data_IF_829820570334
#
_entry.id   IF_829820570334
#
_cell.length_a   1.000
_cell.length_b   1.000
_cell.length_c   1.000
_cell.angle_alpha   90.00
_cell.angle_beta   90.00
_cell.angle_gamma   90.00
#
_symmetry.space_group_name_H-M   'P 1'
#
loop_
_entity.id
_entity.type
_entity.pdbx_description
1 polymer ?
#
# COMPACT_ATOMS: atom_id res chain seq x y z
N UNK A 1 1.17 -2.78 11.31
CA UNK A 1 -0.47 -1.99 11.24
C UNK A 1 -1.39 -2.25 12.47
N UNK A 2 -1.73 -0.76 13.33
CA UNK A 2 -2.80 -1.25 14.26
C UNK A 2 -1.50 -1.76 15.47
N UNK A 3 -0.98 -1.66 15.87
CA UNK A 3 0.27 -1.97 16.82
C UNK A 3 1.17 -3.14 16.13
N UNK A 4 0.93 -4.16 15.20
CA UNK A 4 1.37 -5.37 14.76
C UNK A 4 2.71 -4.88 14.12
N UNK A 5 3.81 -5.31 14.23
CA UNK A 5 4.70 -5.22 13.28
C UNK A 5 4.98 -6.20 12.01
N UNK A 6 5.08 -5.83 10.96
CA UNK A 6 5.42 -6.39 9.60
C UNK A 6 6.91 -6.23 9.31
N UNK A 7 7.77 -7.61 9.07
CA UNK A 7 9.07 -7.62 9.17
C UNK A 7 8.79 -7.47 7.30
N UNK A 8 9.21 -6.67 6.36
CA UNK A 8 9.55 -7.05 4.90
C UNK A 8 10.87 -6.66 4.86
N UNK A 9 11.32 -8.04 3.44
CA UNK A 9 12.47 -7.76 3.06
C UNK A 9 12.43 -7.62 1.77
N UNK A 10 12.75 -6.87 1.21
CA UNK A 10 12.85 -6.50 -0.37
C UNK A 10 14.55 -6.90 -0.88
N UNK A 11 14.40 -7.97 -2.15
CA UNK A 11 15.79 -8.14 -2.76
C UNK A 11 15.47 -8.22 -4.09
N UNK A 12 16.81 -7.95 -4.59
CA UNK A 12 16.56 -7.68 -6.50
C UNK A 12 16.18 -9.17 -7.11
N UNK A 13 15.79 -9.27 -8.10
CA UNK A 13 15.50 -10.54 -8.83
C UNK A 13 15.92 -10.33 -10.12
N UNK A 14 16.09 -9.10 -10.80
CA UNK A 14 16.21 -8.97 -11.74
C UNK A 14 16.97 -7.72 -12.07
N UNK A 15 17.69 -7.56 -13.09
CA UNK A 15 18.15 -6.31 -13.53
C UNK A 15 18.88 -6.03 -14.92
N UNK A 16 18.11 -5.40 -15.93
CA UNK A 16 18.27 -5.15 -17.12
C UNK A 16 18.24 -4.21 -17.71
N UNK A 17 19.49 -4.04 -18.51
CA UNK A 17 20.04 -2.79 -18.88
C UNK A 17 19.88 -3.00 -20.46
N UNK A 18 18.89 -2.34 -21.54
CA UNK A 18 19.24 -2.11 -23.02
C UNK A 18 18.98 -1.20 -23.47
N UNK A 19 18.56 -1.21 -24.88
CA UNK A 19 18.13 -0.15 -25.44
C UNK A 19 16.59 0.63 -25.27
N UNK A 20 15.85 -0.39 -24.49
CA UNK A 20 14.54 -0.37 -24.17
C UNK A 20 14.70 0.49 -22.61
N UNK A 21 15.52 0.54 -22.14
CA UNK A 21 15.92 1.14 -20.68
C UNK A 21 16.33 0.21 -19.41
N UNK A 22 15.90 0.89 -18.40
CA UNK A 22 16.36 -0.04 -16.91
C UNK A 22 15.33 -0.73 -16.47
N UNK A 23 15.36 -2.16 -16.21
CA UNK A 23 14.24 -2.64 -15.32
C UNK A 23 14.83 -3.00 -14.37
N UNK A 24 14.67 -2.93 -13.06
CA UNK A 24 14.55 -3.52 -11.99
C UNK A 24 14.00 -3.97 -11.37
N UNK A 25 13.92 -5.77 -11.74
CA UNK A 25 12.92 -6.46 -10.92
C UNK A 25 12.75 -6.74 -8.98
N UNK A 26 12.20 -6.92 -8.50
CA UNK A 26 12.57 -7.25 -7.25
C UNK A 26 11.01 -8.29 -6.22
N UNK A 27 11.89 -9.32 -5.80
CA UNK A 27 11.09 -10.20 -5.04
C UNK A 27 11.08 -9.37 -3.31
N UNK A 28 10.29 -10.20 -2.64
CA UNK A 28 10.01 -9.45 -1.33
C UNK A 28 10.03 -11.00 -0.84
N UNK A 29 9.98 -10.95 0.40
CA UNK A 29 9.89 -11.98 1.82
C UNK A 29 8.38 -10.97 2.66
N UNK A 30 7.46 -11.55 3.73
CA UNK A 30 6.71 -10.65 3.98
C UNK A 30 6.66 -11.77 4.94
N UNK A 31 6.63 -11.47 6.27
CA UNK A 31 6.48 -12.14 7.74
C UNK A 31 5.71 -12.05 8.71
N UNK A 32 4.49 -12.39 9.24
CA UNK A 32 4.12 -11.43 10.72
C UNK A 32 4.80 -11.60 11.63
N UNK A 33 4.95 -10.60 12.30
CA UNK A 33 6.02 -10.51 13.88
C UNK A 33 5.50 -11.57 14.73
N UNK A 34 3.97 -11.89 14.47
CA UNK A 34 3.53 -12.92 15.56
C UNK A 34 2.11 -13.56 14.43
N UNK A 35 2.00 -14.66 14.27
CA UNK A 35 0.52 -14.90 13.76
C UNK A 35 -0.23 -14.95 15.24
N UNK A 36 -1.41 -14.35 15.20
CA UNK A 36 -2.97 -14.38 15.62
C UNK A 36 -3.26 -15.66 15.92
N UNK A 37 -4.27 -16.20 17.04
CA UNK A 37 -5.14 -17.11 17.46
C UNK A 37 -6.32 -16.92 16.94
N UNK A 38 -6.87 -15.48 16.85
CA UNK A 38 -7.96 -15.16 16.36
C UNK A 38 -8.16 -15.41 14.60
N UNK A 39 -7.52 -16.08 14.26
CA UNK A 39 -7.71 -16.46 12.60
C UNK A 39 -6.72 -17.58 12.42
N UNK A 40 -7.36 -18.71 11.96
CA UNK A 40 -6.97 -20.02 11.54
C UNK A 40 -5.42 -20.49 10.15
N UNK A 41 -4.76 -19.57 10.28
CA UNK A 41 -3.56 -19.23 9.49
C UNK A 41 -3.26 -20.85 8.91
N UNK A 42 -3.87 -21.76 8.98
CA UNK A 42 -3.98 -23.01 8.15
C UNK A 42 -4.13 -22.51 6.55
N UNK A 43 -5.31 -21.52 6.55
CA UNK A 43 -5.82 -21.60 5.19
C UNK A 43 -4.73 -21.05 3.75
N UNK A 44 -3.75 -20.56 4.69
CA UNK A 44 -2.86 -20.28 3.60
C UNK A 44 -2.85 -18.65 2.88
N UNK A 45 -2.05 -18.60 1.70
CA UNK A 45 -2.26 -17.08 1.15
C UNK A 45 -2.71 -17.91 0.16
N UNK A 46 -3.67 -16.94 -1.04
CA UNK A 46 -3.83 -17.23 -2.33
C UNK A 46 -2.88 -16.95 -3.70
N UNK A 47 -1.44 -17.01 -3.43
CA UNK A 47 -0.81 -17.08 -3.91
C UNK A 47 -0.67 -18.15 -5.04
N UNK A 48 -0.45 -17.04 -6.45
CA UNK A 48 -0.66 -17.42 -7.95
C UNK A 48 0.46 -17.15 -8.78
N UNK A 49 1.35 -18.25 -8.51
CA UNK A 49 3.00 -18.04 -8.89
C UNK A 49 2.59 -17.08 -10.47
N UNK A 50 2.75 -15.96 -10.70
CA UNK A 50 3.05 -15.16 -12.16
C UNK A 50 3.98 -14.79 -12.43
N UNK A 51 4.43 -14.93 -13.82
CA UNK A 51 5.40 -14.47 -14.99
C UNK A 51 5.58 -12.97 -14.55
N UNK A 52 6.41 -12.32 -15.10
CA UNK A 52 6.92 -11.05 -15.35
C UNK A 52 6.05 -10.14 -16.32
N UNK A 53 5.42 -9.51 -16.48
CA UNK A 53 4.46 -8.88 -17.65
C UNK A 53 5.45 -8.51 -18.61
N UNK A 54 5.54 -8.28 -20.16
CA UNK A 54 6.29 -7.81 -21.15
C UNK A 54 6.20 -6.40 -20.81
N UNK A 55 7.70 -5.78 -20.67
CA UNK A 55 7.85 -4.35 -20.55
C UNK A 55 8.72 -3.88 -21.76
N UNK A 56 7.78 -2.63 -22.58
CA UNK A 56 8.37 -2.27 -24.31
C UNK A 56 7.90 -0.73 -23.51
N UNK A 57 7.72 0.33 -24.43
CA UNK A 57 8.11 1.41 -24.66
C UNK A 57 6.58 1.79 -24.42
N UNK A 58 5.42 1.17 -23.82
CA UNK A 58 3.95 1.35 -23.68
C UNK A 58 3.78 0.50 -22.78
N UNK A 59 2.69 1.03 -21.86
CA UNK A 59 2.02 -0.02 -21.15
C UNK A 59 1.37 -1.27 -21.63
N UNK A 60 1.82 -2.62 -20.74
CA UNK A 60 1.23 -3.72 -20.99
C UNK A 60 -0.01 -3.59 -21.86
N UNK A 61 -0.71 -4.46 -22.75
CA UNK A 61 -2.17 -4.27 -23.65
C UNK A 61 -2.42 -2.78 -23.70
N UNK A 62 -1.77 -1.66 -23.74
CA UNK A 62 -1.86 -0.54 -24.30
C UNK A 62 -1.13 0.46 -25.29
N UNK A 63 -1.79 1.04 -25.91
CA UNK A 63 -0.86 2.17 -27.05
C UNK A 63 -0.20 3.16 -25.80
N UNK A 64 -0.41 3.60 -24.39
CA UNK A 64 0.02 4.59 -23.86
C UNK A 64 1.62 4.36 -23.65
N UNK A 65 2.08 5.65 -23.62
CA UNK A 65 3.99 5.91 -24.25
C UNK A 65 3.90 6.22 -22.40
N UNK A 66 4.70 5.96 -21.64
CA UNK A 66 5.34 6.30 -20.79
C UNK A 66 6.70 6.17 -20.45
N UNK A 67 7.64 7.51 -19.31
CA UNK A 67 9.24 7.94 -19.15
C UNK A 67 9.39 6.73 -18.00
N UNK A 68 8.61 6.51 -17.06
CA UNK A 68 9.17 5.72 -15.76
C UNK A 68 7.52 5.30 -15.48
N UNK A 69 7.83 4.08 -15.46
CA UNK A 69 7.00 2.87 -14.82
C UNK A 69 7.01 1.95 -13.44
N UNK A 70 6.25 1.64 -12.67
CA UNK A 70 6.09 0.70 -11.16
C UNK A 70 5.17 -0.07 -11.17
N UNK A 71 6.00 -1.28 -11.03
CA UNK A 71 4.32 -2.64 -11.50
C UNK A 71 4.35 -3.05 -9.92
N UNK A 72 3.11 -3.97 -9.22
CA UNK A 72 2.90 -4.44 -9.02
C UNK A 72 2.23 -5.55 -9.17
N UNK A 73 2.91 -6.90 -8.77
CA UNK A 73 1.94 -8.27 -9.11
C UNK A 73 0.94 -8.43 -7.55
N UNK A 74 -0.36 -8.80 -8.27
CA UNK A 74 -1.21 -9.36 -7.53
C UNK A 74 -0.92 -10.55 -6.72
N UNK A 75 0.08 -11.61 -6.12
CA UNK A 75 0.54 -12.33 -5.57
C UNK A 75 1.38 -11.75 -4.53
N UNK A 76 2.03 -10.29 -5.25
CA UNK A 76 3.22 -9.37 -3.76
C UNK A 76 2.00 -8.81 -2.80
N UNK A 77 0.56 -8.55 -3.12
CA UNK A 77 -0.47 -7.54 -2.71
C UNK A 77 -1.22 -8.92 -1.74
N UNK A 78 -1.48 -10.12 -2.23
CA UNK A 78 -2.10 -10.50 -1.86
C UNK A 78 -1.15 -11.77 -0.70
N UNK A 79 0.21 -11.88 -0.64
CA UNK A 79 1.08 -12.08 0.44
C UNK A 79 1.04 -11.16 1.56
N UNK A 80 1.03 -9.66 1.25
CA UNK A 80 0.90 -8.81 1.90
C UNK A 80 -0.26 -8.81 3.01
N UNK A 81 -1.72 -8.76 2.15
CA UNK A 81 -2.59 -9.04 2.42
C UNK A 81 -3.10 -10.02 3.67
N UNK A 82 -2.67 -11.18 3.70
CA UNK A 82 -2.40 -12.75 3.86
C UNK A 82 -1.79 -12.25 5.44
N UNK A 83 -0.38 -11.66 5.52
CA UNK A 83 0.23 -11.22 6.36
C UNK A 83 -0.36 -10.74 7.21
N UNK A 84 -1.10 -9.98 7.03
CA UNK A 84 -1.65 -8.66 7.72
C UNK A 84 -3.00 -9.06 8.44
N UNK A 85 -3.66 -9.77 7.86
CA UNK A 85 -4.33 -11.23 8.33
C UNK A 85 -3.97 -12.36 8.90
N UNK A 86 -3.35 -12.98 9.11
CA UNK A 86 -2.26 -13.73 10.29
C UNK A 86 -1.45 -13.38 11.08
N UNK A 87 -1.84 -12.02 11.27
CA UNK A 87 -1.51 -11.10 12.04
C UNK A 87 -2.12 -10.67 13.15
N UNK A 88 -3.86 -11.41 12.95
CA UNK A 88 -4.93 -10.61 13.46
C UNK A 88 -5.25 -9.36 13.45
N UNK A 89 -4.53 -8.50 12.82
CA UNK A 89 -4.81 -6.97 12.37
C UNK A 89 -6.39 -6.50 12.51
N UNK A 90 -7.25 -7.77 11.72
CA UNK A 90 -8.23 -7.70 11.69
C UNK A 90 -9.58 -8.13 12.53
N UNK A 91 -8.83 -8.59 13.83
CA UNK A 91 -9.88 -9.24 14.86
C UNK A 91 -9.98 -7.83 15.76
N UNK A 92 -10.74 -7.24 15.81
CA UNK A 92 -11.06 -5.97 16.45
C UNK A 92 -12.02 -5.62 16.78
N UNK A 93 -11.82 -5.40 18.22
CA UNK A 93 -13.28 -4.86 19.04
C UNK A 93 -12.98 -3.38 18.93
N UNK A 94 -14.55 -3.45 18.15
CA UNK A 94 -14.85 -1.81 18.05
C UNK A 94 -15.57 -1.01 19.06
N UNK A 95 -15.45 -1.72 20.54
CA UNK A 95 -15.51 -0.72 21.38
C UNK A 95 -14.63 -0.77 22.35
N UNK A 96 -13.40 -1.39 21.49
CA UNK A 96 -12.12 -0.51 22.73
C UNK A 96 -11.50 0.55 21.49
N UNK A 97 -11.78 0.37 20.03
CA UNK A 97 -11.19 1.35 19.23
C UNK A 97 -12.14 2.53 19.17
N UNK A 98 -13.16 2.58 19.73
CA UNK A 98 -14.46 3.85 19.83
C UNK A 98 -14.24 4.09 21.35
N UNK A 99 -13.47 3.83 22.22
CA UNK A 99 -13.23 4.25 23.61
C UNK A 99 -12.47 5.63 23.39
N UNK A 100 -11.40 6.33 22.61
CA UNK A 100 -10.94 7.38 22.35
C UNK A 100 -12.34 8.63 21.75
N UNK A 101 -12.98 7.90 21.29
CA UNK A 101 -14.03 9.03 20.47
C UNK A 101 -15.34 8.98 21.86
N UNK A 102 -15.66 7.85 22.24
CA UNK A 102 -16.82 7.32 23.12
C UNK A 102 -16.27 7.27 24.68
N UNK A 103 -16.61 7.91 25.41
CA UNK A 103 -16.10 7.56 26.87
C UNK A 103 -16.28 7.08 27.69
N UNK A 104 -17.34 6.50 27.23
CA UNK A 104 -18.32 5.72 28.00
C UNK A 104 -18.48 4.41 26.63
N UNK A 105 -17.83 4.17 26.24
CA UNK A 105 -17.57 2.75 25.43
C UNK A 105 -19.16 2.78 24.39
N UNK A 106 -19.00 1.76 23.63
CA UNK A 106 -20.15 1.87 22.85
C UNK A 106 -21.10 0.72 23.97
N UNK A 107 -22.46 1.08 24.05
CA UNK A 107 -23.58 0.19 24.75
C UNK A 107 -24.78 -0.06 23.97
N UNK A 108 -25.61 -0.95 25.10
CA UNK A 108 -27.13 -1.17 24.42
C UNK A 108 -27.74 -0.21 24.11
N UNK A 109 -27.67 1.03 25.05
CA UNK A 109 -28.60 1.93 25.12
C UNK A 109 -28.48 2.82 23.35
N UNK A 110 -27.03 2.79 22.81
CA UNK A 110 -26.83 3.62 21.48
C UNK A 110 -27.02 3.02 20.61
N UNK A 111 -26.92 1.46 20.50
CA UNK A 111 -27.30 0.38 19.66
C UNK A 111 -28.93 0.14 19.37
N UNK A 112 -30.06 0.49 20.48
CA UNK A 112 -31.29 0.17 20.56
C UNK A 112 -31.69 0.89 19.23
N UNK A 113 -30.99 2.42 19.08
CA UNK A 113 -31.72 3.46 17.96
C UNK A 113 -31.16 2.61 16.38
N UNK A 114 -30.45 1.65 15.99
CA UNK A 114 -30.48 1.01 15.17
C UNK A 114 -30.98 0.01 14.76
N UNK A 115 -30.96 -0.83 16.51
CA UNK A 115 -30.99 -2.55 16.68
C UNK A 115 -32.59 -2.18 16.27
N UNK A 116 -33.60 -1.65 16.75
CA UNK A 116 -34.62 -1.11 17.01
C UNK A 116 -35.61 -1.87 18.41
N UNK A 117 -36.63 -1.50 18.78
CA UNK A 117 -37.83 -1.33 20.19
C UNK A 117 -37.32 -3.00 21.01
N UNK A 118 -37.30 -3.95 19.60
CA UNK A 118 -37.45 -5.03 19.90
C UNK A 118 -35.72 -5.52 21.35
N UNK A 119 -34.96 -4.61 20.83
CA UNK A 119 -33.78 -4.65 21.38
C UNK A 119 -33.35 -3.69 22.43
N UNK A 120 -34.10 -2.70 22.50
CA UNK A 120 -34.18 -1.90 23.79
C UNK A 120 -35.35 -2.40 24.77
N UNK A 121 -35.96 -3.34 23.79
CA UNK A 121 -36.86 -4.09 25.74
C UNK A 121 -36.37 -5.03 26.12
N UNK A 122 -34.91 -5.72 25.48
CA UNK A 122 -34.14 -7.04 26.11
C UNK A 122 -33.16 -5.80 27.09
N UNK A 123 -32.84 -5.20 26.75
CA UNK A 123 -31.79 -3.90 27.69
C UNK A 123 -32.32 -2.69 28.31
N UNK A 124 -33.53 -2.80 29.26
CA UNK A 124 -33.49 -1.30 29.62
C UNK A 124 -32.86 -0.77 30.38
N UNK A 125 -31.99 -1.50 30.95
CA UNK A 125 -30.42 -0.33 31.56
C UNK A 125 -29.59 -0.71 30.49
N UNK A 126 -29.01 0.23 30.40
CA UNK A 126 -27.64 0.49 29.29
C UNK A 126 -26.55 -0.71 29.89
N UNK A 127 -26.24 -1.12 28.82
CA UNK A 127 -25.14 -2.87 29.34
C UNK A 127 -23.94 -2.15 28.13
N UNK A 128 -22.28 -2.16 28.59
CA UNK A 128 -21.94 -2.20 27.89
C UNK A 128 -21.66 -3.34 26.74
N UNK A 129 -21.60 -2.91 25.63
CA UNK A 129 -21.53 -3.93 24.37
C UNK A 129 -19.71 -4.07 23.89
N UNK A 130 -19.73 -4.99 23.85
CA UNK A 130 -18.63 -6.31 22.72
C UNK A 130 -18.91 -5.80 21.12
N UNK A 131 -18.65 -5.37 20.08
CA UNK A 131 -18.60 -5.37 18.93
C UNK A 131 -17.01 -6.44 18.14
N UNK A 132 -17.39 -6.92 17.99
CA UNK A 132 -16.30 -7.99 16.86
C UNK A 132 -16.43 -8.15 15.96
N UNK A 133 -15.44 -7.44 14.78
CA UNK A 133 -14.90 -7.20 13.31
C UNK A 133 -13.85 -8.48 12.93
N UNK A 134 -14.04 -9.33 12.56
CA UNK A 134 -13.19 -10.45 11.99
C UNK A 134 -13.22 -10.78 10.59
N UNK A 135 -12.11 -10.77 10.26
CA UNK A 135 -12.31 -11.99 8.71
C UNK A 135 -11.95 -13.16 8.77
N UNK A 136 -13.06 -13.64 8.57
CA UNK A 136 -12.39 -15.54 9.10
C UNK A 136 -11.14 -16.29 7.42
N UNK A 137 -11.74 -15.03 6.29
CA UNK A 137 -10.56 -15.69 5.25
C UNK A 137 -9.32 -14.22 5.32
N UNK A 138 -8.49 -15.44 4.85
CA UNK A 138 -7.55 -13.70 3.98
C UNK A 138 -8.11 -13.11 2.79
N UNK A 139 -7.91 -11.86 3.13
CA UNK A 139 -8.47 -10.74 2.21
C UNK A 139 -7.35 -11.16 0.94
N UNK A 140 -8.06 -10.53 -0.18
CA UNK A 140 -7.59 -10.73 -1.85
C UNK A 140 -6.97 -9.19 -2.33
N UNK A 141 -6.63 -9.36 -2.83
CA UNK A 141 -6.74 -7.66 -3.96
C UNK A 141 -6.72 -8.13 -5.14
N UNK A 142 -7.83 -6.46 -5.64
CA UNK A 142 -8.11 -6.66 -7.11
C UNK A 142 -7.57 -5.11 -7.54
N UNK A 143 -7.80 -5.54 -9.19
CA UNK A 143 -7.15 -4.51 -10.13
C UNK A 143 -7.96 -3.78 -10.75
N UNK A 144 -8.52 -2.71 -10.23
CA UNK A 144 -9.69 -1.81 -11.58
C UNK A 144 -8.93 -1.10 -12.61
N UNK A 145 -9.36 -0.58 -13.75
CA UNK A 145 -9.45 0.53 -14.62
C UNK A 145 -9.88 1.55 -14.77
N UNK A 146 -11.42 1.43 -14.18
CA UNK A 146 -12.79 2.40 -14.52
C UNK A 146 -13.18 3.00 -13.04
N UNK A 147 -11.66 2.34 -11.72
CA UNK A 147 -12.27 3.17 -10.56
C UNK A 147 -11.27 3.15 -9.50
N UNK A 148 -10.83 2.80 -8.44
CA UNK A 148 -9.78 3.10 -7.76
C UNK A 148 -9.13 1.66 -8.17
N UNK A 149 -7.97 2.05 -8.58
CA UNK A 149 -6.96 1.48 -9.16
C UNK A 149 -6.30 -0.20 -8.35
N UNK A 150 -6.27 -0.10 -6.96
CA UNK A 150 -6.70 -0.92 -6.06
C UNK A 150 -7.62 -1.39 -5.28
N UNK A 151 -8.44 -2.55 -5.09
CA UNK A 151 -9.32 -2.93 -3.95
C UNK A 151 -8.73 -3.89 -3.15
N UNK A 152 -9.54 -3.73 -2.20
CA UNK A 152 -8.58 -4.76 -1.16
C UNK A 152 -10.67 -5.68 -0.88
N UNK A 153 -10.15 -6.81 -1.07
CA UNK A 153 -11.62 -7.55 -1.35
C UNK A 153 -11.47 -8.62 0.42
N UNK A 154 -12.57 -8.52 1.38
CA UNK A 154 -13.00 -8.99 2.42
C UNK A 154 -13.62 -10.17 2.47
N UNK A 155 -13.87 -10.97 1.63
CA UNK A 155 -14.54 -12.12 1.84
C UNK A 155 -14.98 -12.93 3.48
N UNK A 156 -15.95 -12.67 3.47
CA UNK A 156 -17.15 -13.15 5.04
C UNK A 156 -16.50 -12.49 5.56
N UNK A 157 -16.42 -11.06 5.40
CA UNK A 157 -16.43 -10.11 6.88
C UNK A 157 -17.73 -10.55 7.89
N UNK A 158 -17.13 -10.91 9.39
CA UNK A 158 -18.08 -11.13 10.10
C UNK A 158 -17.89 -9.79 11.57
N UNK A 159 -19.24 -9.63 11.72
CA UNK A 159 -19.07 -8.67 13.14
C UNK A 159 -20.06 -9.29 13.76
N UNK A 160 -20.09 -9.90 15.26
CA UNK A 160 -20.16 -10.27 16.34
C UNK A 160 -20.68 -9.79 17.18
N UNK A 161 -22.21 -9.15 17.64
CA UNK A 161 -22.34 -8.55 18.89
C UNK A 161 -22.55 -9.38 20.32
N UNK A 162 -21.01 -9.20 21.07
CA UNK A 162 -21.65 -9.85 22.60
C UNK A 162 -22.17 -8.70 23.75
N UNK A 163 -22.97 -8.96 24.09
CA UNK A 163 -23.21 -8.12 25.86
C UNK A 163 -23.60 -9.28 27.03
N UNK A 164 -23.69 -8.34 28.28
CA UNK A 164 -24.04 -9.64 29.21
C UNK A 164 -26.07 -9.43 29.17
N UNK A 165 -25.90 -10.81 29.27
CA UNK A 165 -27.41 -11.27 29.03
C UNK A 165 -27.84 -11.87 30.04
N UNK A 166 -28.82 -12.12 31.33
CA UNK A 166 -28.94 -13.11 32.61
C UNK A 166 -27.95 -13.59 32.98
N UNK A 167 -26.50 -12.46 33.24
CA UNK A 167 -25.24 -12.67 34.11
C UNK A 167 -24.01 -13.47 33.49
N UNK A 168 -24.51 -13.59 31.95
CA UNK A 168 -23.50 -14.33 31.51
C UNK A 168 -23.08 -13.36 29.67
N UNK A 169 -22.43 -13.74 29.32
CA UNK A 169 -22.05 -12.91 28.30
C UNK A 169 -22.48 -14.06 27.15
N UNK A 170 -23.41 -12.94 26.48
CA UNK A 170 -24.12 -14.07 25.22
C UNK A 170 -23.86 -13.28 24.23
N UNK A 171 -23.59 -13.87 22.77
CA UNK A 171 -23.84 -13.56 21.56
C UNK A 171 -25.51 -13.03 21.42
N UNK A 172 -25.28 -11.96 20.85
CA UNK A 172 -26.95 -11.35 20.29
C UNK A 172 -27.22 -11.82 18.75
N UNK A 173 -26.39 -11.21 18.22
CA UNK A 173 -26.05 -11.57 16.21
C UNK A 173 -24.75 -11.33 15.86
N UNK A 174 -24.65 -12.42 14.82
CA UNK A 174 -23.98 -12.09 13.95
C UNK A 174 -24.83 -11.27 12.68
N UNK A 175 -23.74 -11.11 11.97
CA UNK A 175 -24.00 -10.48 10.21
C UNK A 175 -22.66 -10.90 9.61
N UNK A 176 -22.60 -11.13 8.54
CA UNK A 176 -21.50 -11.67 7.79
C UNK A 176 -22.09 -11.49 6.19
N UNK A 177 -20.91 -10.52 5.55
CA UNK A 177 -20.78 -9.89 4.59
C UNK A 177 -19.65 -10.09 3.55
N UNK A 178 -19.23 -8.81 2.58
CA UNK A 178 -18.39 -8.93 1.71
C UNK A 178 -17.69 -7.09 1.72
N UNK A 179 -16.65 -6.75 1.88
CA UNK A 179 -16.08 -5.64 1.54
C UNK A 179 -15.39 -5.49 0.82
N UNK A 180 -15.66 -4.52 -0.30
CA UNK A 180 -14.84 -4.15 -1.25
C UNK A 180 -14.17 -2.77 -0.59
N UNK A 181 -13.04 -2.44 -0.55
CA UNK A 181 -12.46 -1.35 -0.20
C UNK A 181 -11.18 -0.59 -1.24
N UNK A 182 -11.93 0.21 -2.15
CA UNK A 182 -10.97 0.77 -3.12
C UNK A 182 -9.86 1.79 -2.43
N UNK A 183 -8.59 1.78 -3.02
CA UNK A 183 -7.76 2.80 -2.60
C UNK A 183 -7.24 3.00 -3.75
N UNK A 184 -7.24 4.75 -3.32
CA UNK A 184 -6.87 5.40 -4.42
C UNK A 184 -5.44 6.35 -4.57
N UNK A 185 -4.66 6.30 -5.69
CA UNK A 185 -3.46 6.84 -5.44
C UNK A 185 -2.99 7.77 -6.20
N UNK A 186 -3.31 9.42 -5.74
CA UNK A 186 -3.37 10.60 -6.53
C UNK A 186 -1.51 10.98 -6.66
N UNK A 187 -1.80 11.95 -7.09
CA UNK A 187 -0.25 12.78 -6.95
C UNK A 187 -1.25 14.36 -7.05
N UNK A 188 -0.78 15.19 -5.80
CA UNK A 188 -1.22 16.39 -5.75
C UNK A 188 0.33 17.33 -5.20
N UNK A 189 0.60 18.63 -6.06
CA UNK A 189 1.64 19.02 -6.05
C UNK A 189 2.74 18.19 -5.24
N UNK A 190 3.67 17.24 -6.20
CA UNK A 190 4.05 16.11 -6.17
C UNK A 190 4.38 15.60 -4.65
N UNK A 191 3.23 15.31 -4.77
CA UNK A 191 3.06 13.84 -3.05
C UNK A 191 2.18 13.84 -3.86
N UNK A 192 2.99 12.18 -3.72
CA UNK A 192 1.56 10.57 -3.93
C UNK A 192 1.03 10.69 -2.38
N UNK A 193 -0.41 10.82 -2.89
CA UNK A 193 -1.30 10.66 -1.58
C UNK A 193 -2.27 9.69 -2.15
N UNK A 194 -2.26 8.92 -0.56
CA UNK A 194 -3.49 7.82 -0.74
C UNK A 194 -4.43 8.05 -0.15
N UNK A 195 -5.50 7.95 -0.88
CA UNK A 195 -7.01 7.92 -0.18
C UNK A 195 -7.99 6.41 -0.01
N UNK A 196 -8.85 6.09 0.86
CA UNK A 196 -9.57 4.80 0.62
C UNK A 196 -10.74 5.56 0.20
N UNK A 197 -11.31 4.57 -0.70
CA UNK A 197 -12.65 4.75 -1.36
C UNK A 197 -13.46 3.83 -1.20
N UNK A 198 -14.88 3.82 -0.27
CA UNK A 198 -15.45 3.15 -0.05
C UNK A 198 -17.17 3.02 -0.81
N UNK A 199 -17.42 1.71 -1.07
CA UNK A 199 -18.85 2.39 -2.06
C UNK A 199 -19.79 2.31 -0.72
N UNK A 200 -20.90 2.68 -1.22
CA UNK A 200 -22.24 2.90 -0.42
C UNK A 200 -23.48 1.69 -1.02
N UNK A 201 -23.34 0.45 0.07
CA UNK A 201 -22.86 0.80 1.41
C UNK A 201 -21.43 0.06 1.49
N UNK A 202 -20.18 0.13 2.01
CA UNK A 202 -18.98 0.09 2.44
C UNK A 202 -19.20 -1.36 2.58
N UNK A 203 -19.78 -2.23 3.03
CA UNK A 203 -19.90 -3.61 3.51
C UNK A 203 -21.75 -4.35 3.04
N UNK A 204 -21.68 -5.38 2.53
CA UNK A 204 -23.33 -5.80 2.17
C UNK A 204 -23.05 -7.21 3.32
N UNK A 205 -23.71 -6.49 4.46
CA UNK A 205 -24.13 -7.68 5.56
C UNK A 205 -25.81 -8.39 5.48
N UNK A 206 -25.20 -9.55 5.33
CA UNK A 206 -26.20 -10.43 5.74
C UNK A 206 -26.38 -10.83 7.18
N UNK A 207 -27.75 -11.48 7.81
CA UNK A 207 -27.80 -12.15 9.13
C UNK A 207 -27.78 -13.58 9.11
N UNK A 208 -26.39 -14.47 10.16
CA UNK A 208 -26.29 -15.20 9.71
C UNK A 208 -26.43 -16.03 11.07
N UNK A 209 -26.47 -15.45 11.94
CA UNK A 209 -27.26 -15.40 13.78
C UNK A 209 -28.13 -14.33 14.14
N UNK A 210 -28.76 -14.92 14.73
CA UNK A 210 -30.04 -14.10 15.51
C UNK A 210 -30.39 -14.67 16.94
N UNK A 211 -30.22 -14.92 18.61
CA UNK A 211 -30.89 -15.47 18.87
C UNK A 211 -32.31 -14.95 19.99
N UNK A 212 -31.75 -13.35 19.91
CA UNK A 212 -32.57 -12.47 20.90
C UNK A 212 -33.81 -11.78 20.28
N UNK A 213 -33.00 -11.23 19.13
CA UNK A 213 -33.91 -10.15 18.30
C UNK A 213 -34.67 -10.57 17.21
N UNK A 214 -35.54 -10.34 16.66
CA UNK A 214 -36.06 -10.87 15.30
C UNK A 214 -34.87 -10.21 14.30
N UNK A 215 -35.18 -10.84 13.00
CA UNK A 215 -34.60 -10.57 11.44
C UNK A 215 -34.82 -9.06 11.38
N UNK A 216 -34.13 -8.32 10.16
CA UNK A 216 -34.45 -7.21 9.38
C UNK A 216 -33.08 -5.96 10.38
N UNK A 217 -32.34 -6.24 11.32
CA UNK A 217 -31.43 -5.60 11.67
C UNK A 217 -29.71 -5.06 11.09
N UNK A 218 -29.57 -5.89 10.06
CA UNK A 218 -28.05 -5.68 8.97
C UNK A 218 -28.26 -4.61 8.53
N UNK A 219 -29.33 -4.26 8.35
CA UNK A 219 -29.51 -2.48 6.90
C UNK A 219 -28.74 -1.91 8.14
N UNK A 220 -29.36 -1.25 9.02
CA UNK A 220 -29.02 -0.89 10.47
C UNK A 220 -27.23 -0.73 10.88
N UNK A 221 -26.93 -1.71 10.33
CA UNK A 221 -25.57 -2.48 11.20
C UNK A 221 -24.34 -1.99 9.79
N UNK A 222 -25.22 -2.17 8.67
CA UNK A 222 -24.71 -1.89 7.74
C UNK A 222 -23.65 -0.07 7.46
N UNK A 223 -25.03 0.90 7.84
CA UNK A 223 -24.96 1.95 7.93
C UNK A 223 -24.08 2.39 9.15
N UNK A 224 -24.38 1.71 10.43
CA UNK A 224 -22.95 2.11 11.65
C UNK A 224 -21.72 1.63 11.25
N UNK A 225 -21.70 1.05 10.44
CA UNK A 225 -19.75 0.15 9.99
C UNK A 225 -19.61 1.41 9.18
N UNK A 226 -20.11 1.79 8.16
CA UNK A 226 -20.01 2.79 7.46
C UNK A 226 -19.31 4.22 7.70
N UNK A 227 -20.13 4.71 8.81
CA UNK A 227 -20.45 5.59 9.56
C UNK A 227 -19.45 5.45 10.87
N UNK A 228 -19.08 3.82 11.16
CA UNK A 228 -17.48 4.13 12.19
C UNK A 228 -16.35 3.86 11.40
N UNK A 229 -15.91 3.14 9.96
CA UNK A 229 -14.93 2.80 9.67
C UNK A 229 -14.40 4.73 8.91
N UNK A 230 -15.72 5.89 8.31
CA UNK A 230 -15.38 7.05 8.19
C UNK A 230 -14.79 7.99 9.11
N UNK A 231 -15.81 7.16 10.66
CA UNK A 231 -15.03 8.28 11.61
C UNK A 231 -13.61 7.93 12.06
N UNK A 232 -13.55 6.12 12.32
CA UNK A 232 -12.94 5.82 12.94
C UNK A 232 -11.06 5.61 12.01
N UNK A 233 -11.11 5.90 10.82
CA UNK A 233 -9.67 5.76 10.46
C UNK A 233 -9.25 7.37 9.87
N UNK A 234 -8.66 7.51 10.99
CA UNK A 234 -7.64 9.11 10.66
C UNK A 234 -7.26 9.60 9.64
N UNK A 235 -7.49 10.67 9.04
CA UNK A 235 -7.14 10.97 7.67
C UNK A 235 -5.34 10.84 7.68
N UNK A 236 -5.15 10.76 8.69
CA UNK A 236 -3.52 10.29 8.43
C UNK A 236 -2.85 8.95 8.53
N UNK A 237 -4.04 8.28 8.94
CA UNK A 237 -3.22 6.83 8.65
C UNK A 237 -2.90 6.09 7.06
N UNK A 238 -2.84 6.77 6.02
CA UNK A 238 -2.50 6.45 5.16
C UNK A 238 -1.57 7.28 4.78
N UNK A 239 -0.37 6.74 4.35
CA UNK A 239 1.10 7.18 4.13
C UNK A 239 0.55 8.83 2.97
N UNK A 240 1.20 9.90 2.95
CA UNK A 240 1.79 10.63 2.10
C UNK A 240 3.38 10.68 1.56
N UNK A 241 3.42 10.69 0.65
CA UNK A 241 4.92 10.70 0.23
C UNK A 241 5.34 11.61 -0.88
N UNK A 242 6.39 12.79 -0.19
CA UNK A 242 6.84 13.94 -1.05
C UNK A 242 7.77 13.01 -2.06
N UNK A 243 7.62 13.37 -3.04
CA UNK A 243 7.93 13.07 -4.63
C UNK A 243 9.21 13.76 -4.51
N UNK A 244 10.36 13.32 -4.55
CA UNK A 244 11.90 14.05 -4.97
C UNK A 244 11.65 15.30 -6.18
N UNK A 245 11.92 16.24 -6.35
CA UNK A 245 12.21 17.69 -7.52
C UNK A 245 13.91 16.85 -7.64
N UNK A 246 13.95 16.60 -8.60
CA UNK A 246 15.33 16.40 -8.84
C UNK A 246 15.89 16.91 -9.72
N UNK A 247 16.45 18.06 -10.00
CA UNK A 247 16.70 19.04 -11.55
C UNK A 247 15.74 19.80 -11.85
N UNK A 248 14.57 19.90 -11.36
CA UNK A 248 13.89 20.89 -12.06
C UNK A 248 12.62 19.48 -12.90
N UNK A 249 13.13 17.89 -12.74
CA UNK A 249 11.80 16.80 -13.50
C UNK A 249 10.76 16.92 -12.44
N UNK A 250 10.02 17.43 -13.02
CA UNK A 250 8.55 16.78 -12.45
C UNK A 250 7.80 15.80 -13.10
N UNK A 251 6.89 15.31 -12.21
CA UNK A 251 6.03 14.27 -13.03
C UNK A 251 4.45 14.79 -13.28
N UNK A 252 4.25 14.96 -14.69
CA UNK A 252 3.37 15.45 -15.34
C UNK A 252 2.02 14.73 -15.49
N UNK A 253 2.21 13.56 -15.09
CA UNK A 253 0.63 12.21 -14.88
C UNK A 253 1.36 10.98 -14.49
N UNK A 254 0.23 10.68 -13.34
CA UNK A 254 0.22 9.15 -13.13
C UNK A 254 -0.99 8.57 -13.89
N UNK A 255 -0.91 7.46 -14.27
CA UNK A 255 -1.95 6.58 -14.52
C UNK A 255 -1.69 5.59 -14.20
N UNK A 256 -2.51 4.63 -13.60
CA UNK A 256 -2.87 3.47 -13.24
C UNK A 256 -2.99 2.69 -14.11
N UNK A 257 -2.78 1.44 -14.75
CA UNK A 257 -3.38 0.36 -15.75
C UNK A 257 -3.15 -0.89 -14.73
N UNK A 258 -4.08 -1.87 -15.16
CA UNK A 258 -3.98 -3.69 -14.44
C UNK A 258 -3.52 -3.80 -16.39
N UNK A 259 -2.86 -5.20 -16.14
CA UNK A 259 -3.00 -5.88 -17.10
C UNK A 259 -4.12 -6.68 -17.21
N UNK A 260 -4.65 -7.60 -18.57
CA UNK A 260 -5.70 -7.95 -19.16
C UNK A 260 -6.15 -9.32 -18.27
N UNK A 261 -5.53 -9.76 -17.76
CA UNK A 261 -5.19 -10.97 -16.55
C UNK A 261 -5.75 -10.27 -14.96
N UNK A 262 -5.30 -9.33 -14.47
CA UNK A 262 -5.56 -8.40 -13.57
C UNK A 262 -3.92 -8.86 -12.69
N UNK A 263 -3.28 -9.75 -13.36
CA UNK A 263 -1.92 -10.19 -12.16
C UNK A 263 -1.22 -9.38 -11.86
N UNK A 264 -1.42 -8.23 -12.83
CA UNK A 264 -0.02 -6.88 -12.53
C UNK A 264 -1.08 -5.66 -12.63
N UNK A 265 -0.49 -4.86 -11.61
CA UNK A 265 -1.27 -3.62 -11.49
C UNK A 265 0.12 -2.37 -12.22
N UNK A 266 0.23 -1.70 -12.71
CA UNK A 266 1.32 -0.26 -13.88
C UNK A 266 0.78 0.55 -13.38
N UNK A 267 1.49 1.42 -12.31
CA UNK A 267 1.79 3.04 -12.19
C UNK A 267 2.35 3.56 -13.22
N UNK A 268 2.10 4.51 -14.66
CA UNK A 268 2.88 5.36 -15.59
C UNK A 268 3.17 6.32 -15.24
N UNK A 269 4.27 6.93 -15.27
CA UNK A 269 4.49 8.21 -15.03
C UNK A 269 5.18 8.49 -16.72
N UNK A 270 4.65 9.81 -16.60
CA UNK A 270 5.16 10.96 -18.05
C UNK A 270 5.99 11.87 -17.12
N UNK A 271 7.16 12.12 -17.45
CA UNK A 271 7.84 13.49 -16.78
C UNK A 271 8.38 14.76 -18.04
N UNK A 272 7.49 15.78 -17.25
CA UNK A 272 8.30 16.61 -17.98
C UNK A 272 9.45 17.33 -17.56
N UNK A 273 10.25 17.60 -18.52
CA UNK A 273 11.31 18.44 -18.76
C UNK A 273 11.92 19.80 -19.08
N UNK A 274 10.23 20.79 -19.16
CA UNK A 274 9.97 21.90 -20.08
C UNK A 274 11.26 22.60 -18.96
N UNK A 275 11.10 22.38 -17.32
CA UNK A 275 11.54 23.14 -16.40
C UNK A 275 12.81 22.93 -15.72
N UNK A 276 13.69 22.30 -16.87
CA UNK A 276 14.96 21.34 -16.87
C UNK A 276 16.08 22.19 -17.32
N UNK A 277 16.50 23.14 -16.62
CA UNK A 277 18.23 24.36 -16.74
C UNK A 277 19.35 23.26 -17.21
N UNK A 278 19.63 23.55 -18.48
CA UNK A 278 20.63 22.71 -18.97
C UNK A 278 21.84 23.27 -18.07
N UNK A 279 22.93 22.55 -17.22
CA UNK A 279 23.67 22.75 -16.62
C UNK A 279 24.82 22.82 -17.24
N UNK A 280 24.97 24.33 -18.12
CA UNK A 280 26.06 24.69 -18.68
C UNK A 280 27.22 24.02 -17.68
N UNK A 281 28.09 23.46 -17.65
CA UNK A 281 29.49 23.40 -17.13
C UNK A 281 30.76 24.09 -17.81
N UNK A 282 30.80 25.47 -17.42
CA UNK A 282 31.57 26.34 -18.47
C UNK A 282 32.44 25.92 -18.51
N UNK A 283 33.40 25.42 -19.47
CA UNK A 283 34.99 24.78 -19.20
C UNK A 283 35.03 23.32 -20.16
N UNK A 284 34.03 22.71 -20.41
CA UNK A 284 34.72 21.54 -21.26
C UNK A 284 34.03 21.16 -22.78
N UNK A 285 35.00 22.44 -23.51
CA UNK A 285 34.78 22.18 -24.93
C UNK A 285 35.24 20.80 -25.13
N UNK A 286 34.13 19.80 -26.00
CA UNK A 286 34.45 18.58 -26.24
C UNK A 286 35.96 18.58 -27.52
N UNK A 287 36.18 19.95 -28.09
CA UNK A 287 36.75 20.17 -29.13
C UNK A 287 38.83 19.61 -28.34
N UNK A 288 39.08 19.59 -26.84
CA UNK A 288 40.13 19.02 -26.43
C UNK A 288 40.27 18.36 -25.62
N UNK A 289 39.25 16.99 -25.79
CA UNK A 289 39.36 15.77 -24.51
C UNK A 289 40.05 14.49 -25.00
N UNK A 290 41.13 14.56 -25.81
CA UNK A 290 42.15 13.75 -25.66
C UNK A 290 42.68 13.11 -24.51
N UNK A 291 42.77 11.71 -24.51
CA UNK A 291 42.50 10.53 -23.11
C UNK A 291 44.15 10.61 -23.14
N UNK A 292 45.28 12.20 -23.42
CA UNK A 292 46.89 11.92 -23.46
C UNK A 292 46.87 12.51 -22.14
N UNK A 293 46.46 11.30 -20.98
CA UNK A 293 47.59 11.68 -19.66
C UNK A 293 47.64 12.76 -18.86
N UNK A 294 47.19 13.98 -19.57
CA UNK A 294 47.88 15.14 -18.28
C UNK A 294 46.53 15.34 -17.73
N UNK A 295 47.00 15.54 -16.38
CA UNK A 295 46.46 16.04 -15.08
C UNK A 295 45.47 17.71 -15.21
N UNK A 296 44.38 17.68 -15.94
CA UNK A 296 43.88 18.51 -16.31
C UNK A 296 42.96 18.93 -14.72
N UNK A 297 43.25 19.83 -14.01
CA UNK A 297 43.46 20.19 -12.91
C UNK A 297 42.09 20.94 -12.91
N UNK A 298 40.95 20.33 -13.57
CA UNK A 298 39.86 21.06 -12.91
C UNK A 298 38.78 19.48 -12.05
N UNK A 299 39.22 20.56 -10.70
CA UNK A 299 38.38 19.67 -9.58
C UNK A 299 37.36 19.73 -9.74
N UNK A 300 36.44 19.03 -10.80
CA UNK A 300 34.60 18.80 -10.81
C UNK A 300 34.59 18.60 -9.09
N UNK A 301 33.93 19.57 -8.33
CA UNK A 301 33.32 19.78 -7.35
C UNK A 301 32.13 19.20 -7.15
N UNK A 302 31.97 17.39 -7.69
CA UNK A 302 30.75 16.88 -7.60
C UNK A 302 29.54 17.23 -6.53
N UNK A 303 29.91 17.16 -5.16
CA UNK A 303 29.86 17.32 -3.89
C UNK A 303 29.10 18.51 -4.07
N UNK A 304 29.42 19.84 -4.35
CA UNK A 304 28.83 21.07 -4.43
C UNK A 304 27.77 20.97 -5.63
N UNK A 305 27.81 20.24 -6.69
CA UNK A 305 26.54 20.10 -7.77
C UNK A 305 25.59 18.71 -7.60
N UNK A 306 25.98 18.41 -6.53
CA UNK A 306 24.83 17.09 -6.07
C UNK A 306 24.15 17.58 -4.55
N UNK A 307 24.82 18.30 -4.58
CA UNK A 307 24.31 18.89 -2.86
C UNK A 307 24.19 18.25 -1.97
N UNK A 308 25.22 17.57 -1.63
CA UNK A 308 25.79 16.82 -0.49
C UNK A 308 26.49 17.22 0.61
N UNK A 309 26.05 17.80 1.43
CA UNK A 309 27.05 18.50 2.34
C UNK A 309 27.86 17.46 3.23
N UNK A 310 29.06 17.81 3.49
CA UNK A 310 30.39 17.36 3.56
C UNK A 310 30.48 16.76 4.74
N UNK A 311 29.64 16.00 5.47
CA UNK A 311 29.67 15.03 6.28
C UNK A 311 29.76 14.14 6.79
N UNK A 312 29.76 13.17 5.56
CA UNK A 312 30.19 12.15 5.40
C UNK A 312 31.50 11.43 4.31
N UNK A 313 32.66 11.31 5.11
CA UNK A 313 33.56 11.07 4.29
C UNK A 313 33.12 9.68 3.29
N UNK A 314 32.89 9.41 2.15
CA UNK A 314 32.62 8.47 1.46
C UNK A 314 34.28 8.30 0.91
N UNK A 315 35.66 7.55 1.22
CA UNK A 315 36.64 7.94 0.28
C UNK A 315 36.55 7.12 -0.91
N UNK A 316 36.68 8.05 -2.40
CA UNK A 316 36.78 7.20 -3.44
C UNK A 316 38.23 7.66 -3.65
N UNK A 317 39.23 7.24 -3.03
CA UNK A 317 40.51 6.87 -3.03
C UNK A 317 40.94 5.52 -3.94
N UNK A 318 41.43 5.25 -4.75
CA UNK A 318 41.85 4.09 -5.99
C UNK A 318 40.59 3.63 -6.65
N UNK A 319 40.38 4.25 -7.49
CA UNK A 319 39.85 3.94 -8.71
C UNK A 319 40.70 4.03 -10.16
N UNK A 320 41.32 2.62 -10.42
CA UNK A 320 42.23 2.31 -11.52
C UNK A 320 40.91 2.28 -12.99
N UNK A 321 41.22 3.03 -13.56
CA UNK A 321 40.40 2.78 -14.99
C UNK A 321 40.92 1.62 -15.41
N UNK A 322 40.13 -0.05 -15.34
CA UNK A 322 39.93 -1.35 -15.67
C UNK A 322 39.23 -1.31 -17.12
N UNK A 323 39.46 -1.15 -18.36
CA UNK A 323 37.99 -1.80 -19.08
C UNK A 323 37.99 -3.44 -19.00
N UNK A 324 36.34 -3.02 -19.45
CA UNK A 324 35.68 -3.89 -20.01
C UNK A 324 35.40 -5.49 -18.86
N UNK A 325 34.45 -5.62 -18.13
CA UNK A 325 33.45 -6.18 -17.33
C UNK A 325 32.42 -6.51 -16.71
N UNK A 326 31.19 -6.79 -17.34
CA UNK A 326 30.01 -6.54 -16.37
C UNK A 326 30.35 -6.73 -14.63
N UNK A 327 30.30 -6.03 -14.32
CA UNK A 327 30.14 -5.99 -13.15
C UNK A 327 29.00 -6.27 -12.34
N UNK A 328 28.37 -7.29 -11.93
CA UNK A 328 26.97 -7.30 -11.06
C UNK A 328 27.16 -5.96 -9.70
N UNK A 329 26.36 -5.42 -9.76
CA UNK A 329 26.09 -4.54 -8.87
C UNK A 329 25.47 -5.21 -7.79
N UNK A 330 26.45 -5.22 -6.36
CA UNK A 330 25.66 -6.28 -5.23
C UNK A 330 25.09 -5.27 -4.47
N UNK A 331 23.71 -5.38 -4.97
CA UNK A 331 22.53 -4.84 -4.10
C UNK A 331 22.44 -6.05 -2.71
N UNK A 332 22.38 -4.79 -1.53
CA UNK A 332 22.24 -5.17 -0.42
C UNK A 332 20.58 -5.51 -0.31
N UNK A 333 19.98 -6.28 0.51
CA UNK A 333 18.83 -6.89 1.16
C UNK A 333 18.86 -5.74 2.17
N UNK A 334 17.72 -4.64 1.88
CA UNK A 334 17.16 -3.69 3.08
C UNK A 334 16.28 -4.27 3.92
N UNK A 335 16.54 -4.75 5.02
CA UNK A 335 15.82 -5.42 5.82
C UNK A 335 15.19 -4.13 7.11
N UNK A 336 13.95 -3.92 7.00
CA UNK A 336 13.32 -2.85 7.89
C UNK A 336 12.25 -2.72 8.44
N UNK A 337 12.07 -2.55 9.59
CA UNK A 337 10.58 -2.72 10.36
C UNK A 337 10.11 -1.72 9.59
N UNK A 338 8.64 -2.13 8.79
CA UNK A 338 7.94 -0.66 8.19
C UNK A 338 5.99 -1.00 8.87
N UNK A 339 6.18 0.23 9.47
CA UNK A 339 4.86 0.89 9.25
C UNK A 339 4.30 0.72 7.77
N UNK A 340 2.99 0.72 7.17
CA UNK A 340 2.65 0.32 6.08
C UNK A 340 3.14 1.12 4.54
N UNK A 341 3.76 2.57 5.37
CA UNK A 341 4.28 3.60 4.35
C UNK A 341 5.56 2.72 2.98
N UNK A 342 6.14 1.22 3.83
CA UNK A 342 6.94 0.99 2.90
C UNK A 342 6.27 0.01 1.74
N UNK A 343 5.25 -0.02 1.82
CA UNK A 343 4.28 -0.78 0.60
C UNK A 343 4.41 -0.05 -0.97
N UNK A 344 4.18 1.25 -0.72
CA UNK A 344 4.23 2.35 -1.76
C UNK A 344 5.87 2.68 -2.06
N UNK A 345 6.76 1.70 -1.03
CA UNK A 345 8.27 2.31 -1.58
C UNK A 345 9.60 1.54 -2.04
N UNK A 346 8.59 0.78 -3.39
CA UNK A 346 9.37 -0.05 -4.71
C UNK A 346 9.43 1.31 -5.44
N UNK A 347 9.99 2.62 -4.99
CA UNK A 347 10.03 3.77 -5.75
C UNK A 347 11.53 3.02 -6.57
N UNK A 348 12.43 2.53 -7.47
CA UNK A 348 13.42 2.56 -8.11
C UNK A 348 12.89 3.52 -8.91
N UNK A 349 13.19 4.85 -9.81
CA UNK A 349 12.98 5.50 -10.55
C UNK A 349 14.09 4.96 -11.71
N UNK A 350 13.50 4.41 -12.75
CA UNK A 350 13.90 3.84 -14.29
C UNK A 350 13.73 5.32 -15.13
N UNK A 351 14.92 5.99 -14.97
CA UNK A 351 14.93 7.53 -16.08
C UNK A 351 15.49 6.81 -17.39
N UNK A 352 14.82 7.11 -18.34
CA UNK A 352 14.96 6.71 -19.87
C UNK A 352 15.10 7.92 -20.14
N UNK A 353 15.94 8.20 -21.20
CA UNK A 353 16.22 9.69 -22.06
C UNK A 353 14.93 9.35 -23.66
N UNK A 354 13.82 9.91 -23.83
CA UNK A 354 13.12 9.99 -25.08
C UNK A 354 14.74 10.82 -25.83
N UNK A 355 14.84 10.02 -27.02
CA UNK A 355 14.84 10.83 -28.60
C UNK A 355 14.27 11.17 -29.34
N UNK A 356 13.88 12.29 -29.05
CA UNK A 356 13.50 12.83 -30.32
C UNK A 356 13.79 12.75 -32.06
#
# INVERSE_FOLDING_TARGET
LLGTPLDVALYPTALTLDEQGLLLGLGAELVPGTISDCVDSSAGSALAEVGWPTLDRTAPDSSLPYDAGVYIGADFLDHALYTVWASGALCLDAGALAADVLPSGLSTGLLAGVLGEEFEALFPDSQPVTLLLSAPTPLRSEFDDDGAPLHIIADDLTLDLYTEFEHRQARIFRVQGEADIGLDVTIEENTLTTALVLNDPAVDFAETYHELIGPGFSDGIAGLVGTLLTTLIPADLLPSLALPDLLGVQIDSLIWLPNDDQSWHGGFVSIDTSAVVPVELAGCSLDGVGCDGGDLGVELDLETLLGCSADTSLGCDDSTCATGGSRGVAARAVRGRAALGAFLFVTLVGLRRRRH
#
